data_IF_172108476757
#
_entry.id   IF_172108476757
#
_cell.length_a   1.000
_cell.length_b   1.000
_cell.length_c   1.000
_cell.angle_alpha   90.00
_cell.angle_beta   90.00
_cell.angle_gamma   90.00
#
_symmetry.space_group_name_H-M   'P 1'
#
loop_
_entity.id
_entity.type
_entity.pdbx_description
1 polymer ?
#
# COMPACT_ATOMS: atom_id res chain seq x y z
N UNK A 1 51.13 22.33 10.53
CA UNK A 1 50.03 23.51 11.34
C UNK A 1 48.70 22.53 10.56
N UNK A 2 47.91 22.12 11.86
CA UNK A 2 46.85 21.37 10.89
C UNK A 2 45.94 22.41 10.36
N UNK A 3 45.02 22.36 9.26
CA UNK A 3 44.31 22.68 8.38
C UNK A 3 43.04 23.26 9.30
N UNK A 4 42.81 22.66 9.96
CA UNK A 4 41.39 22.72 10.93
C UNK A 4 41.32 24.14 11.84
N UNK A 5 40.44 24.99 11.97
CA UNK A 5 39.92 25.65 13.42
C UNK A 5 40.40 25.27 14.66
N UNK A 6 40.97 25.76 15.31
CA UNK A 6 41.73 24.98 16.87
C UNK A 6 40.06 24.54 17.09
N UNK A 7 39.05 25.43 17.26
CA UNK A 7 37.56 24.94 18.04
C UNK A 7 37.38 23.44 17.79
N UNK A 8 38.11 23.44 16.29
CA UNK A 8 37.19 21.67 15.35
C UNK A 8 38.48 20.50 16.39
N UNK A 9 39.50 21.00 16.13
CA UNK A 9 40.42 20.45 15.87
C UNK A 9 40.38 20.11 17.94
N UNK A 10 40.04 21.36 18.56
CA UNK A 10 39.64 20.90 20.31
C UNK A 10 38.86 19.83 20.37
N UNK A 11 37.43 19.85 19.83
CA UNK A 11 36.12 18.96 19.91
C UNK A 11 36.55 17.45 19.33
N UNK A 12 37.35 17.25 18.67
CA UNK A 12 37.59 16.04 18.11
C UNK A 12 38.65 15.54 18.95
N UNK A 13 39.89 16.15 19.57
CA UNK A 13 40.33 16.07 20.66
C UNK A 13 39.28 15.38 21.98
N UNK A 14 38.54 16.05 21.96
CA UNK A 14 37.38 15.63 23.14
C UNK A 14 36.78 14.66 22.91
N UNK A 15 36.61 14.16 21.49
CA UNK A 15 35.77 12.88 21.86
C UNK A 15 36.56 11.76 21.46
N UNK A 16 37.92 11.83 21.26
CA UNK A 16 38.66 10.82 21.67
C UNK A 16 39.00 9.69 22.52
N UNK A 17 38.56 8.49 22.93
CA UNK A 17 38.07 7.84 23.54
C UNK A 17 39.55 7.69 24.72
N UNK A 18 39.10 8.30 25.37
CA UNK A 18 40.29 8.35 26.61
C UNK A 18 39.27 7.26 27.88
N UNK A 19 39.63 6.25 28.07
CA UNK A 19 38.95 5.49 29.36
C UNK A 19 38.14 6.64 30.86
N UNK A 20 37.26 7.07 30.25
CA UNK A 20 36.64 8.21 31.44
C UNK A 20 34.83 8.05 31.36
N UNK A 21 34.15 8.34 31.74
CA UNK A 21 33.16 8.65 31.85
C UNK A 21 32.19 9.65 30.76
N UNK A 22 33.20 11.00 30.02
CA UNK A 22 33.10 11.28 29.30
C UNK A 22 32.56 10.80 28.47
N UNK A 23 33.52 9.48 27.86
CA UNK A 23 33.37 9.02 26.58
C UNK A 23 31.72 7.67 26.51
N UNK A 24 31.23 7.62 27.63
CA UNK A 24 29.74 7.02 27.96
C UNK A 24 29.25 7.85 27.24
N UNK A 25 29.01 9.05 27.47
CA UNK A 25 27.88 9.96 27.75
C UNK A 25 28.02 10.31 25.79
N UNK A 26 28.93 10.69 25.78
CA UNK A 26 28.97 10.82 23.83
C UNK A 26 28.92 9.73 23.08
N UNK A 27 29.64 8.52 23.70
CA UNK A 27 28.05 7.30 23.29
C UNK A 27 26.62 7.11 23.11
N UNK A 28 25.99 7.67 24.27
CA UNK A 28 25.12 7.17 24.50
C UNK A 28 24.29 8.56 23.53
N UNK A 29 24.76 9.88 23.36
CA UNK A 29 24.34 10.67 22.53
C UNK A 29 24.44 10.20 21.00
N UNK A 30 25.63 9.80 20.33
CA UNK A 30 25.56 9.37 19.36
C UNK A 30 24.55 8.72 18.70
N UNK A 31 24.31 7.12 19.98
CA UNK A 31 23.66 6.30 19.80
C UNK A 31 21.67 6.52 19.81
N UNK A 32 21.72 7.84 20.38
CA UNK A 32 19.92 8.23 21.08
C UNK A 32 20.21 8.87 19.19
N UNK A 33 20.99 9.91 18.56
CA UNK A 33 20.49 10.07 17.36
C UNK A 33 20.91 9.26 16.28
N UNK A 34 21.73 7.88 16.09
CA UNK A 34 21.75 7.16 15.10
C UNK A 34 20.52 6.23 15.68
N UNK A 35 19.53 5.94 16.30
CA UNK A 35 18.72 5.12 17.01
C UNK A 35 17.00 5.98 16.49
N UNK A 36 17.15 7.61 16.78
CA UNK A 36 16.30 8.52 15.97
C UNK A 36 15.89 8.88 14.51
N UNK A 37 17.25 8.58 14.32
CA UNK A 37 17.56 9.10 12.56
C UNK A 37 16.94 7.59 11.66
N UNK A 38 17.56 6.37 12.27
CA UNK A 38 17.16 5.44 11.84
C UNK A 38 15.70 4.79 11.95
N UNK A 39 15.03 5.08 12.85
CA UNK A 39 13.44 4.98 12.95
C UNK A 39 12.79 5.66 12.32
N UNK A 40 13.12 7.41 12.32
CA UNK A 40 12.38 8.26 11.42
C UNK A 40 12.69 7.54 10.17
N UNK A 41 13.85 7.02 9.22
CA UNK A 41 14.14 6.12 7.95
C UNK A 41 12.73 5.42 7.77
N UNK A 42 12.87 4.59 8.23
CA UNK A 42 12.04 3.21 8.39
C UNK A 42 11.16 3.56 8.26
N UNK A 43 10.21 4.30 9.05
CA UNK A 43 9.06 4.59 9.46
C UNK A 43 8.40 5.28 8.03
N UNK A 44 9.28 6.35 7.56
CA UNK A 44 8.78 7.15 6.46
C UNK A 44 9.07 6.12 5.50
N UNK A 45 9.58 5.85 5.09
CA UNK A 45 10.35 4.80 4.16
C UNK A 45 9.06 3.45 4.31
N UNK A 46 8.53 2.94 4.87
CA UNK A 46 7.43 2.31 4.74
C UNK A 46 6.19 2.96 4.49
N UNK A 47 6.03 3.92 5.44
CA UNK A 47 4.46 4.82 5.13
C UNK A 47 4.88 5.24 3.69
N UNK A 48 5.28 5.53 2.93
CA UNK A 48 5.57 6.05 2.16
C UNK A 48 5.38 4.87 0.90
N UNK A 49 5.81 3.87 0.98
CA UNK A 49 5.99 2.74 0.15
C UNK A 49 4.53 2.09 0.15
N UNK A 50 3.66 1.85 1.51
CA UNK A 50 2.69 1.36 1.44
C UNK A 50 1.56 2.21 0.73
N UNK A 51 1.67 3.27 0.68
CA UNK A 51 0.34 4.59 0.38
C UNK A 51 0.59 4.25 -1.19
N UNK A 52 2.17 4.47 -1.39
CA UNK A 52 2.32 4.61 -3.36
C UNK A 52 1.88 3.11 -4.04
N UNK A 53 2.50 2.31 -3.19
CA UNK A 53 2.04 0.54 -3.81
C UNK A 53 0.77 0.32 -3.35
N UNK A 54 -0.14 0.96 -3.00
CA UNK A 54 -2.11 0.55 -2.46
C UNK A 54 -2.36 1.08 -3.90
N UNK A 55 -1.68 2.63 -3.77
CA UNK A 55 -2.45 3.15 -4.72
C UNK A 55 -1.98 2.74 -6.24
N UNK A 56 -0.91 2.52 -6.65
CA UNK A 56 -0.34 1.49 -7.76
C UNK A 56 -1.65 0.04 -8.18
N UNK A 57 -1.81 -0.35 -6.87
CA UNK A 57 -2.57 -1.90 -7.28
C UNK A 57 -3.95 -1.42 -7.33
N UNK A 58 -4.60 -0.38 -6.87
CA UNK A 58 -5.62 0.10 -6.86
C UNK A 58 -6.11 0.39 -8.48
N UNK A 59 -5.12 1.16 -8.94
CA UNK A 59 -5.11 1.50 -10.22
C UNK A 59 -4.51 0.74 -11.61
N UNK A 60 -4.31 -0.68 -10.92
CA UNK A 60 -3.76 -1.63 -12.18
C UNK A 60 -4.92 -2.23 -11.67
N UNK A 61 -5.87 -2.97 -11.10
CA UNK A 61 -6.53 -3.53 -10.75
C UNK A 61 -8.04 -3.25 -11.57
N UNK A 62 -8.23 -2.01 -10.35
CA UNK A 62 -9.58 -1.13 -10.45
C UNK A 62 -9.77 -0.35 -12.04
N UNK A 63 -10.17 -0.21 -12.69
CA UNK A 63 -10.92 1.19 -13.35
C UNK A 63 -10.72 1.56 -12.60
N UNK A 64 -10.10 3.77 -13.97
CA UNK A 64 -10.09 4.45 -13.18
C UNK A 64 -11.54 5.26 -12.67
N UNK A 65 -12.19 4.70 -13.92
CA UNK A 65 -13.59 5.69 -13.77
C UNK A 65 -14.41 4.27 -14.21
N UNK A 66 -15.87 4.18 -13.65
CA UNK A 66 -17.05 3.01 -13.89
C UNK A 66 -17.69 4.07 -14.30
N UNK A 67 -18.58 3.62 -15.32
CA UNK A 67 -19.72 4.05 -15.77
C UNK A 67 -20.87 3.04 -15.57
N UNK A 68 -22.12 3.08 -14.37
CA UNK A 68 -23.47 2.35 -14.65
C UNK A 68 -24.68 3.29 -14.19
N UNK A 69 -25.70 2.23 -15.10
CA UNK A 69 -26.90 2.56 -15.26
C UNK A 69 -27.42 3.05 -13.83
N UNK A 70 -28.14 4.29 -13.44
CA UNK A 70 -29.04 4.25 -12.24
C UNK A 70 -30.62 3.03 -11.95
N UNK A 71 -30.59 2.22 -10.98
CA UNK A 71 -31.51 1.01 -10.84
C UNK A 71 -32.15 0.04 -11.85
N UNK A 72 -31.14 0.11 -13.08
CA UNK A 72 -31.81 -1.06 -13.81
C UNK A 72 -30.12 -1.09 -14.76
N UNK A 73 -29.68 -2.31 -15.23
CA UNK A 73 -28.84 -2.74 -16.20
C UNK A 73 -28.81 -1.84 -17.53
N UNK A 74 -27.47 -1.98 -17.77
CA UNK A 74 -26.99 -0.67 -19.08
C UNK A 74 -27.09 -1.37 -20.43
N UNK A 75 -28.76 -1.17 -21.15
CA UNK A 75 -29.18 -1.41 -22.27
C UNK A 75 -28.14 -1.36 -23.38
N UNK A 76 -28.33 -0.06 -24.01
CA UNK A 76 -27.28 0.35 -24.90
C UNK A 76 -26.01 0.93 -24.90
N UNK A 77 -24.97 -0.13 -24.27
CA UNK A 77 -23.59 0.50 -23.39
C UNK A 77 -22.99 0.71 -24.75
N UNK A 78 -23.50 -0.48 -25.41
CA UNK A 78 -22.01 0.03 -26.90
C UNK A 78 -22.29 1.97 -27.53
N UNK A 79 -23.84 2.58 -27.57
CA UNK A 79 -23.35 3.59 -27.78
C UNK A 79 -23.10 4.41 -26.75
N UNK A 80 -23.04 4.26 -25.70
CA UNK A 80 -22.34 4.96 -24.10
C UNK A 80 -20.85 4.75 -24.26
N UNK A 81 -20.48 3.49 -24.81
CA UNK A 81 -18.68 3.64 -24.54
C UNK A 81 -18.32 4.35 -25.90
N UNK A 82 -19.33 4.42 -26.97
CA UNK A 82 -18.92 5.18 -28.17
C UNK A 82 -18.49 6.77 -27.45
N UNK A 83 -19.89 7.31 -27.06
CA UNK A 83 -19.81 8.50 -26.37
C UNK A 83 -18.44 8.93 -25.33
N UNK A 84 -18.09 7.96 -24.70
CA UNK A 84 -17.06 7.90 -23.56
C UNK A 84 -15.74 8.09 -24.72
N UNK A 85 -15.53 6.92 -25.43
CA UNK A 85 -14.25 6.77 -26.47
C UNK A 85 -13.94 8.31 -27.27
N UNK A 86 -14.94 8.92 -27.29
CA UNK A 86 -15.37 10.48 -27.90
C UNK A 86 -13.76 11.46 -27.02
N UNK A 87 -14.10 10.95 -25.59
CA UNK A 87 -13.22 11.80 -24.60
C UNK A 87 -11.50 11.72 -25.00
N UNK A 88 -10.75 12.47 -25.43
CA UNK A 88 -9.34 12.31 -26.11
C UNK A 88 -9.01 11.47 -24.67
N UNK A 89 -9.13 12.17 -23.34
CA UNK A 89 -8.43 11.91 -21.94
C UNK A 89 -8.55 9.79 -21.72
N UNK A 90 -9.69 9.38 -22.20
CA UNK A 90 -10.13 7.99 -22.26
C UNK A 90 -8.74 6.94 -23.15
N UNK A 91 -8.32 5.92 -22.55
CA UNK A 91 -7.39 5.20 -23.12
C UNK A 91 -8.21 4.01 -23.77
N UNK A 92 -8.87 3.34 -23.14
CA UNK A 92 -9.69 2.04 -23.10
C UNK A 92 -11.19 2.35 -22.33
N UNK A 93 -12.09 1.35 -23.27
CA UNK A 93 -13.35 1.05 -22.48
C UNK A 93 -13.87 0.00 -22.57
N UNK A 94 -14.59 -1.44 -21.64
CA UNK A 94 -15.00 -2.20 -21.67
C UNK A 94 -15.95 -2.53 -21.25
N UNK A 95 -16.83 -3.43 -21.31
CA UNK A 95 -18.10 -3.40 -20.44
C UNK A 95 -18.05 -4.30 -19.11
N UNK A 96 -18.56 -4.47 -18.55
CA UNK A 96 -18.39 -5.65 -17.33
C UNK A 96 -19.95 -6.31 -17.28
N UNK A 97 -20.06 -6.83 -16.08
CA UNK A 97 -21.41 -7.34 -15.33
C UNK A 97 -20.20 -8.19 -13.90
N UNK A 98 -21.08 -7.08 -13.47
CA UNK A 98 -20.81 -7.72 -11.70
C UNK A 98 -22.09 -8.67 -10.74
N UNK A 99 -21.84 -9.90 -10.48
CA UNK A 99 -22.90 -10.19 -10.02
C UNK A 99 -22.04 -10.66 -8.66
N UNK A 100 -22.86 -11.24 -7.91
CA UNK A 100 -22.40 -11.96 -6.28
C UNK A 100 -22.97 -13.28 -6.71
N UNK A 101 -22.28 -14.10 -6.54
CA UNK A 101 -22.82 -15.87 -6.74
C UNK A 101 -22.47 -16.71 -5.48
N UNK A 102 -22.69 -17.49 -5.30
CA UNK A 102 -22.34 -18.54 -4.14
C UNK A 102 -21.83 -19.69 -5.06
N UNK A 103 -20.43 -19.99 -4.55
CA UNK A 103 -19.49 -21.09 -5.30
C UNK A 103 -19.28 -22.00 -4.22
N UNK A 104 -19.16 -23.14 -4.95
CA UNK A 104 -19.06 -24.81 -4.41
C UNK A 104 -17.93 -25.37 -4.78
N UNK A 105 -16.75 -25.39 -4.19
CA UNK A 105 -15.90 -26.75 -4.49
C UNK A 105 -16.23 -27.83 -5.01
N UNK A 106 -16.06 -28.21 -6.17
CA UNK A 106 -16.35 -30.10 -5.97
C UNK A 106 -14.71 -30.95 -6.28
N UNK A 107 -14.18 -31.42 -4.79
CA UNK A 107 -13.30 -31.90 -5.13
C UNK A 107 -13.10 -33.37 -5.29
N UNK A 108 -12.63 -34.13 -5.87
CA UNK A 108 -12.60 -35.35 -5.98
C UNK A 108 -12.89 -36.34 -4.79
N UNK A 109 -12.23 -35.77 -3.12
CA UNK A 109 -12.14 -36.78 -2.35
C UNK A 109 -12.22 -34.84 -1.59
N UNK A 110 -13.32 -35.49 -0.35
CA UNK A 110 -13.34 -34.30 0.64
C UNK A 110 -14.54 -33.54 0.58
N UNK A 111 -14.75 -32.86 1.55
CA UNK A 111 -16.13 -31.95 1.28
C UNK A 111 -15.64 -31.07 0.71
N UNK A 112 -17.27 -30.58 -0.10
CA UNK A 112 -17.32 -29.12 -0.73
C UNK A 112 -16.86 -27.71 0.28
N UNK A 113 -16.12 -26.88 -0.04
CA UNK A 113 -16.29 -25.43 0.79
C UNK A 113 -17.27 -24.56 -0.28
N UNK A 114 -17.87 -24.38 0.49
CA UNK A 114 -18.85 -23.01 -0.16
C UNK A 114 -18.03 -21.76 0.37
N UNK A 115 -18.54 -20.65 -0.66
CA UNK A 115 -17.55 -19.37 -0.69
C UNK A 115 -18.37 -18.55 -1.38
N UNK A 116 -18.96 -17.07 -1.08
CA UNK A 116 -19.45 -15.78 -1.96
C UNK A 116 -19.00 -15.18 -2.33
N UNK A 117 -17.73 -15.29 -3.91
CA UNK A 117 -17.24 -13.89 -3.90
C UNK A 117 -17.83 -13.36 -5.13
N UNK A 118 -17.51 -11.96 -5.60
CA UNK A 118 -18.04 -11.31 -6.49
C UNK A 118 -17.17 -11.81 -8.04
N UNK A 119 -18.65 -11.93 -9.08
CA UNK A 119 -18.17 -12.77 -10.05
C UNK A 119 -17.92 -11.51 -10.73
N UNK A 120 -16.85 -11.18 -11.74
CA UNK A 120 -16.75 -10.57 -12.47
C UNK A 120 -17.10 -10.82 -14.41
N UNK A 121 -18.01 -10.70 -14.94
CA UNK A 121 -17.74 -11.12 -16.67
C UNK A 121 -16.85 -9.55 -17.52
N UNK A 122 -16.29 -10.13 -18.12
CA UNK A 122 -15.56 -9.39 -18.98
C UNK A 122 -15.29 -9.88 -20.36
N UNK A 123 -14.91 -8.79 -21.35
CA UNK A 123 -14.87 -8.86 -22.68
C UNK A 123 -13.39 -9.59 -22.54
N UNK A 124 -13.16 -10.83 -23.41
CA UNK A 124 -12.04 -11.38 -23.34
C UNK A 124 -10.57 -10.83 -23.83
N UNK A 125 -11.05 -9.72 -25.23
CA UNK A 125 -10.43 -8.85 -26.50
C UNK A 125 -10.37 -7.40 -25.66
N UNK A 126 -11.27 -6.70 -24.81
CA UNK A 126 -11.41 -5.34 -24.25
C UNK A 126 -10.67 -5.71 -22.92
N UNK A 127 -11.29 -6.56 -21.80
CA UNK A 127 -10.13 -6.92 -20.62
C UNK A 127 -8.97 -6.55 -20.70
N UNK A 128 -8.01 -6.85 -21.62
CA UNK A 128 -6.43 -7.08 -21.84
C UNK A 128 -6.27 -5.10 -21.93
N UNK A 129 -6.88 -4.24 -22.18
CA UNK A 129 -6.65 -3.23 -22.59
C UNK A 129 -7.71 -1.83 -21.61
N UNK A 130 -7.80 -2.69 -19.80
CA UNK A 130 -8.70 -1.98 -18.94
C UNK A 130 -7.97 -2.69 -17.79
N UNK A 131 -7.01 -3.54 -17.84
CA UNK A 131 -6.76 -4.35 -16.62
C UNK A 131 -5.64 -4.99 -16.95
N UNK A 132 -4.89 -5.24 -16.00
CA UNK A 132 -4.12 -5.70 -15.60
C UNK A 132 -3.26 -7.49 -15.28
N UNK A 133 -5.06 -7.97 -15.18
CA UNK A 133 -5.30 -9.21 -14.61
C UNK A 133 -4.74 -10.26 -15.55
N UNK A 134 -4.75 -10.18 -17.26
CA UNK A 134 -3.88 -10.45 -18.04
C UNK A 134 -2.48 -10.30 -17.88
N UNK A 135 -2.40 -9.89 -17.67
CA UNK A 135 -0.51 -9.50 -17.05
C UNK A 135 0.11 -10.26 -15.91
N UNK A 136 -1.01 -10.11 -15.15
CA UNK A 136 -0.89 -10.77 -13.79
C UNK A 136 -1.49 -12.16 -13.24
N UNK A 137 -0.98 -13.18 -14.48
CA UNK A 137 -1.26 -14.63 -14.33
C UNK A 137 -0.06 -15.34 -13.91
N UNK A 138 -0.61 -16.16 -12.70
CA UNK A 138 0.74 -16.67 -11.90
C UNK A 138 0.47 -18.32 -12.57
N UNK A 139 -1.03 -19.08 -12.84
CA UNK A 139 -0.90 -20.53 -13.93
C UNK A 139 -2.08 -20.07 -14.53
N UNK A 140 -1.84 -21.06 -14.98
CA UNK A 140 -3.21 -21.12 -16.41
C UNK A 140 -2.66 -20.41 -17.42
N UNK A 141 -3.64 -19.81 -17.88
CA UNK A 141 -4.06 -18.91 -19.10
C UNK A 141 -5.14 -17.86 -18.77
N UNK A 142 -4.87 -16.90 -19.20
CA UNK A 142 -6.03 -15.51 -19.46
C UNK A 142 -7.25 -16.00 -20.61
N UNK A 143 -7.99 -17.43 -20.23
CA UNK A 143 -9.00 -17.97 -20.95
C UNK A 143 -10.19 -17.57 -20.26
N UNK A 144 -11.15 -16.73 -20.76
CA UNK A 144 -12.70 -16.35 -20.50
C UNK A 144 -13.77 -16.88 -20.94
N UNK A 145 -13.36 -18.16 -21.95
CA UNK A 145 -14.22 -18.94 -22.34
C UNK A 145 -15.36 -19.44 -21.74
N UNK A 146 -16.53 -19.95 -22.77
CA UNK A 146 -17.35 -20.52 -22.51
C UNK A 146 -17.17 -21.85 -20.83
N UNK A 147 -17.98 -21.41 -19.66
CA UNK A 147 -18.05 -22.40 -18.26
C UNK A 147 -15.91 -22.33 -17.86
N UNK A 148 -15.32 -21.48 -18.51
CA UNK A 148 -14.28 -20.72 -17.68
C UNK A 148 -14.07 -19.87 -16.75
N UNK A 149 -13.49 -20.12 -16.14
CA UNK A 149 -13.30 -18.88 -14.52
C UNK A 149 -11.49 -18.97 -14.38
N UNK A 150 -11.52 -17.37 -14.51
CA UNK A 150 -10.03 -17.20 -13.36
C UNK A 150 -10.64 -16.61 -12.02
N UNK A 151 -9.65 -16.94 -11.19
CA UNK A 151 -9.62 -16.72 -9.32
C UNK A 151 -8.17 -16.24 -9.12
N UNK A 152 -8.42 -15.21 -7.89
CA UNK A 152 -7.80 -14.74 -7.42
C UNK A 152 -6.87 -16.00 -6.53
N UNK A 153 -5.52 -15.36 -6.54
CA UNK A 153 -4.69 -16.20 -5.64
C UNK A 153 -4.81 -16.94 -4.42
N UNK A 154 -5.12 -16.01 -3.09
CA UNK A 154 -5.41 -15.80 -2.40
C UNK A 154 -6.73 -16.68 -2.24
N UNK A 155 -7.89 -16.46 -3.05
CA UNK A 155 -8.52 -17.75 -3.05
C UNK A 155 -8.33 -19.35 -3.51
N UNK A 156 -7.63 -19.17 -4.34
CA UNK A 156 -7.04 -20.27 -4.54
C UNK A 156 -5.90 -21.04 -3.78
N UNK A 157 -5.54 -20.55 -2.96
CA UNK A 157 -5.12 -21.25 -1.69
C UNK A 157 -5.83 -21.18 -0.63
N UNK A 158 -6.54 -20.09 -0.08
CA UNK A 158 -7.29 -20.80 1.01
C UNK A 158 -8.54 -22.08 0.43
N UNK A 159 -8.84 -21.77 -0.60
CA UNK A 159 -9.72 -23.19 -1.12
C UNK A 159 -9.22 -24.43 -1.20
N UNK A 160 -7.81 -24.30 -1.83
CA UNK A 160 -7.03 -25.68 -2.57
C UNK A 160 -7.30 -25.74 -3.42
N UNK A 161 -7.64 -24.93 -4.39
CA UNK A 161 -7.67 -24.82 -5.88
C UNK A 161 -7.13 -24.59 -6.61
N UNK A 162 -6.35 -25.26 -7.71
CA UNK A 162 -5.83 -25.43 -8.89
C UNK A 162 -6.50 -25.33 -9.98
N UNK A 163 -5.53 -24.71 -11.58
CA UNK A 163 -5.86 -25.24 -12.75
C UNK A 163 -6.76 -26.19 -13.18
N UNK A 164 -7.70 -26.62 -13.73
CA UNK A 164 -8.72 -27.58 -14.07
C UNK A 164 -9.93 -28.21 -13.07
N UNK A 165 -9.70 -27.24 -11.74
CA UNK A 165 -10.65 -27.55 -10.87
C UNK A 165 -12.12 -27.51 -11.30
N UNK A 166 -13.08 -28.02 -11.17
CA UNK A 166 -14.65 -28.27 -11.61
C UNK A 166 -15.01 -27.04 -10.19
N UNK A 167 -15.67 -25.73 -10.11
CA UNK A 167 -16.71 -25.12 -9.05
C UNK A 167 -18.13 -25.30 -9.86
N UNK A 168 -18.71 -25.33 -8.39
CA UNK A 168 -20.07 -24.93 -8.82
C UNK A 168 -20.63 -23.69 -8.83
N UNK A 169 -20.60 -23.20 -9.29
CA UNK A 169 -21.67 -21.87 -9.22
C UNK A 169 -23.13 -21.56 -9.53
N UNK A 170 -23.97 -20.98 -8.46
CA UNK A 170 -24.90 -20.56 -7.97
C UNK A 170 -24.85 -19.10 -8.43
N UNK A 171 -26.23 -19.03 -8.91
CA UNK A 171 -26.46 -17.41 -9.06
C UNK A 171 -27.38 -16.76 -7.88
N UNK A 172 -27.78 -15.72 -7.86
CA UNK A 172 -28.57 -15.14 -6.57
C UNK A 172 -29.85 -15.32 -7.25
N UNK A 173 -30.28 -15.06 -8.12
CA UNK A 173 -31.61 -15.13 -8.68
C UNK A 173 -32.16 -16.53 -8.45
N UNK A 174 -31.18 -17.91 -8.74
CA UNK A 174 -31.31 -19.13 -8.73
C UNK A 174 -31.70 -19.56 -7.45
N UNK A 175 -30.90 -19.03 -6.42
CA UNK A 175 -30.86 -19.25 -5.06
C UNK A 175 -32.22 -18.68 -4.22
N UNK A 176 -32.73 -17.55 -4.83
CA UNK A 176 -33.90 -16.63 -4.48
C UNK A 176 -35.38 -17.35 -4.83
N UNK A 177 -35.15 -17.77 -6.31
CA UNK A 177 -36.12 -18.90 -6.64
C UNK A 177 -36.11 -20.01 -5.31
N UNK A 178 -35.21 -20.66 -5.27
CA UNK A 178 -35.01 -22.13 -4.11
C UNK A 178 -35.85 -21.60 -3.34
N UNK A 179 -35.02 -20.31 -2.50
CA UNK A 179 -36.04 -20.26 -1.38
C UNK A 179 -37.56 -19.91 -1.58
N UNK A 180 -37.51 -19.21 -2.28
CA UNK A 180 -39.25 -19.38 -2.63
C UNK A 180 -40.14 -20.38 -2.67
N UNK A 181 -39.70 -21.36 -3.43
CA UNK A 181 -40.09 -22.58 -4.05
C UNK A 181 -39.59 -23.61 -2.72
N UNK A 182 -38.98 -23.55 -1.42
CA UNK A 182 -38.79 -24.31 -0.05
C UNK A 182 -39.88 -23.62 0.57
N UNK A 183 -40.13 -22.33 0.93
CA UNK A 183 -41.28 -21.72 1.18
C UNK A 183 -42.68 -22.20 1.18
N UNK A 184 -42.70 -22.39 -0.03
CA UNK A 184 -43.95 -22.89 -0.44
C UNK A 184 -44.29 -24.42 -0.43
N UNK A 185 -43.15 -24.96 -0.18
CA UNK A 185 -42.97 -26.39 -0.08
C UNK A 185 -43.00 -27.11 -1.00
N UNK A 186 -42.57 -26.57 -1.85
CA UNK A 186 -42.20 -27.09 -3.51
C UNK A 186 -40.74 -27.92 -3.69
N UNK A 187 -40.46 -28.96 -3.79
CA UNK A 187 -38.72 -28.99 -3.82
C UNK A 187 -38.13 -29.08 -5.55
N UNK A 188 -37.82 -27.64 -5.56
CA UNK A 188 -37.42 -27.00 -6.88
C UNK A 188 -35.90 -26.52 -6.79
N UNK A 189 -35.06 -27.19 -7.33
CA UNK A 189 -33.56 -27.43 -7.28
C UNK A 189 -33.34 -26.55 -8.74
N UNK A 190 -32.69 -25.51 -8.69
CA UNK A 190 -32.10 -25.00 -10.08
C UNK A 190 -30.67 -25.76 -10.08
N UNK A 191 -30.22 -26.27 -10.65
CA UNK A 191 -28.85 -26.73 -10.68
C UNK A 191 -27.84 -25.95 -11.16
N UNK A 192 -26.60 -26.03 -10.44
CA UNK A 192 -25.71 -24.54 -10.12
C UNK A 192 -24.81 -25.14 -11.80
N UNK A 193 -24.50 -23.95 -12.27
CA UNK A 193 -23.36 -23.90 -13.59
C UNK A 193 -22.44 -24.17 -13.22
N UNK A 194 -21.56 -25.58 -13.94
CA UNK A 194 -20.34 -26.16 -13.69
C UNK A 194 -19.16 -25.10 -14.51
N UNK A 195 -18.24 -24.13 -13.46
CA UNK A 195 -17.01 -23.71 -14.05
C UNK A 195 -15.62 -24.63 -14.11
N UNK A 196 -14.84 -24.43 -15.01
CA UNK A 196 -13.16 -24.61 -14.93
C UNK A 196 -12.23 -23.84 -14.51
N UNK A 197 -11.39 -24.06 -13.55
CA UNK A 197 -10.33 -22.96 -13.20
C UNK A 197 -9.55 -22.79 -14.49
N UNK A 198 -9.39 -22.26 -15.09
CA UNK A 198 -8.96 -21.78 -16.45
C UNK A 198 -7.27 -21.59 -15.95
N UNK A 199 -7.12 -20.26 -14.60
CA UNK A 199 -6.15 -19.71 -14.30
C UNK A 199 -6.05 -18.92 -13.11
N UNK A 200 -5.02 -18.91 -12.54
CA UNK A 200 -5.01 -17.88 -11.14
C UNK A 200 -4.28 -17.12 -11.25
N UNK A 201 -5.24 -15.50 -10.82
CA UNK A 201 -4.20 -14.21 -11.05
C UNK A 201 -3.42 -13.84 -9.84
N UNK A 202 -2.53 -13.16 -9.89
CA UNK A 202 -2.02 -12.30 -8.76
C UNK A 202 -2.84 -10.49 -9.05
N UNK A 203 -3.51 -10.04 -8.42
CA UNK A 203 -3.93 -8.73 -8.21
C UNK A 203 -3.11 -7.59 -7.50
N UNK A 204 -2.56 -8.71 -6.18
CA UNK A 204 -1.52 -8.03 -5.54
C UNK A 204 -1.94 -7.17 -4.59
N UNK A 205 -3.56 -7.03 -4.30
CA UNK A 205 -4.02 -6.94 -2.83
C UNK A 205 -5.03 -8.29 -2.93
N UNK A 206 -4.87 -8.69 -1.39
CA UNK A 206 -4.95 -9.90 -0.70
C UNK A 206 -6.87 -9.86 -0.97
N UNK A 207 -7.51 -9.02 -0.46
CA UNK A 207 -8.98 -8.84 -0.23
C UNK A 207 -9.39 -8.86 -1.77
N UNK A 208 -9.02 -8.31 -2.68
CA UNK A 208 -9.30 -8.37 -4.30
C UNK A 208 -9.22 -9.79 -4.61
N UNK A 209 -7.87 -10.43 -4.55
CA UNK A 209 -7.41 -12.22 -4.99
C UNK A 209 -8.66 -13.01 -4.24
N UNK A 210 -9.09 -12.73 -2.91
CA UNK A 210 -10.37 -13.68 -2.32
C UNK A 210 -11.74 -13.48 -2.72
N UNK A 211 -11.84 -12.06 -3.24
CA UNK A 211 -13.60 -11.70 -3.44
C UNK A 211 -13.66 -11.84 -4.64
N UNK A 212 -12.92 -11.76 -5.33
CA UNK A 212 -12.87 -11.61 -7.00
C UNK A 212 -12.52 -12.78 -7.87
N UNK A 213 -13.61 -13.30 -8.78
CA UNK A 213 -13.21 -14.20 -9.93
C UNK A 213 -13.90 -13.52 -11.46
N UNK A 214 -13.25 -14.18 -12.04
CA UNK A 214 -13.43 -13.19 -13.44
C UNK A 214 -13.44 -14.64 -14.66
N UNK A 215 -14.86 -14.28 -15.71
CA UNK A 215 -15.44 -15.07 -16.03
C UNK A 215 -15.61 -14.79 -17.50
N UNK A 216 -15.94 -15.12 -18.54
CA UNK A 216 -16.95 -14.63 -19.97
C UNK A 216 -17.68 -13.38 -19.89
N UNK A 217 -17.79 -12.56 -20.77
CA UNK A 217 -19.27 -11.70 -20.39
C UNK A 217 -20.43 -12.56 -20.50
N UNK A 218 -20.48 -13.21 -21.56
CA UNK A 218 -21.74 -14.12 -21.58
C UNK A 218 -22.23 -14.87 -20.19
N UNK A 219 -21.38 -15.80 -19.66
CA UNK A 219 -21.71 -16.57 -18.59
C UNK A 219 -22.26 -15.76 -17.51
N UNK A 220 -21.41 -14.63 -16.93
CA UNK A 220 -22.21 -13.97 -16.11
C UNK A 220 -23.39 -13.09 -16.74
N UNK A 221 -23.62 -12.95 -17.58
CA UNK A 221 -25.15 -12.23 -17.92
C UNK A 221 -26.01 -13.36 -18.12
N UNK A 222 -25.69 -14.62 -18.35
CA UNK A 222 -27.12 -15.93 -18.04
C UNK A 222 -26.80 -15.93 -16.33
N UNK A 223 -25.84 -15.90 -15.32
CA UNK A 223 -25.75 -15.94 -14.39
C UNK A 223 -26.94 -14.98 -13.55
N UNK A 224 -26.54 -13.87 -14.51
CA UNK A 224 -27.41 -12.60 -13.42
C UNK A 224 -28.79 -12.27 -14.03
N UNK A 225 -28.85 -12.87 -15.03
CA UNK A 225 -30.00 -13.06 -16.11
C UNK A 225 -30.76 -11.49 -16.74
N UNK A 226 -29.64 -11.43 -17.76
CA UNK A 226 -29.63 -9.65 -17.76
C UNK A 226 -29.38 -9.92 -19.62
N UNK A 227 -29.81 -10.98 -20.21
CA UNK A 227 -29.68 -10.57 -21.86
C UNK A 227 -28.25 -10.38 -22.43
N UNK A 228 -28.48 -9.45 -23.22
CA UNK A 228 -26.85 -8.11 -23.83
C UNK A 228 -26.86 -6.87 -23.24
N UNK A 229 -27.72 -7.08 -21.86
CA UNK A 229 -26.69 -6.04 -21.22
C UNK A 229 -25.74 -6.29 -20.21
N UNK A 230 -25.13 -4.88 -19.73
CA UNK A 230 -24.14 -5.03 -18.41
C UNK A 230 -24.54 -4.11 -17.67
N UNK A 231 -23.33 -4.29 -16.39
CA UNK A 231 -23.68 -3.80 -15.18
C UNK A 231 -23.36 -1.93 -15.30
N UNK A 232 -22.45 -1.90 -15.95
CA UNK A 232 -21.02 -0.90 -16.39
C UNK A 232 -20.60 -1.18 -17.54
N UNK A 233 -19.55 0.55 -17.66
CA UNK A 233 -18.76 0.43 -18.60
C UNK A 233 -17.09 0.80 -17.69
N UNK A 234 -15.86 -0.04 -17.83
CA UNK A 234 -15.20 0.09 -17.04
C UNK A 234 -14.19 1.09 -18.42
N UNK A 235 -13.69 2.54 -17.51
CA UNK A 235 -12.73 3.54 -18.19
C UNK A 235 -11.55 3.40 -17.79
N UNK A 236 -10.45 3.57 -18.80
CA UNK A 236 -8.82 3.63 -18.60
C UNK A 236 -8.91 4.97 -19.05
N UNK A 237 -7.84 5.74 -18.04
CA UNK A 237 -7.29 7.08 -18.97
C UNK A 237 -5.91 6.62 -19.26
N UNK A 238 -5.72 8.05 -19.97
CA UNK A 238 -4.29 8.17 -20.30
C UNK A 238 -3.35 8.37 -19.19
N UNK A 239 -3.66 9.36 -18.56
CA UNK A 239 -2.83 9.47 -16.99
C UNK A 239 -4.01 9.87 -16.12
N UNK A 240 -4.32 8.56 -15.18
CA UNK A 240 -5.35 8.67 -13.67
C UNK A 240 -4.70 9.80 -12.66
N UNK A 241 -3.75 10.89 -12.80
CA UNK A 241 -3.85 11.95 -11.69
C UNK A 241 -5.19 12.12 -10.98
N UNK A 242 -4.82 12.88 -9.82
CA UNK A 242 -6.61 13.50 -9.27
C UNK A 242 -6.93 14.43 -10.08
N UNK A 243 -6.06 15.53 -10.57
CA UNK A 243 -6.73 16.78 -11.51
C UNK A 243 -7.49 16.18 -12.66
N UNK A 244 -6.71 15.16 -13.39
CA UNK A 244 -7.47 14.50 -14.89
C UNK A 244 -8.36 13.76 -14.67
N UNK A 245 -8.69 13.05 -13.57
CA UNK A 245 -9.56 11.86 -13.01
C UNK A 245 -10.84 12.83 -12.91
N UNK A 246 -10.71 13.90 -12.46
CA UNK A 246 -11.62 14.34 -11.48
C UNK A 246 -12.55 15.72 -12.80
N UNK A 247 -11.36 16.41 -13.62
CA UNK A 247 -11.87 16.85 -14.67
C UNK A 247 -12.67 15.70 -15.91
N UNK A 248 -12.24 14.87 -16.00
CA UNK A 248 -13.16 13.66 -17.03
C UNK A 248 -14.14 12.96 -16.37
N UNK A 249 -14.16 13.03 -14.96
CA UNK A 249 -15.72 12.25 -14.14
C UNK A 249 -16.41 13.68 -14.25
N UNK A 250 -16.36 15.11 -13.81
CA UNK A 250 -16.86 15.89 -14.39
C UNK A 250 -17.89 15.88 -16.27
N UNK A 251 -16.97 15.78 -16.94
CA UNK A 251 -16.96 16.09 -18.31
C UNK A 251 -18.01 14.69 -19.08
N UNK A 252 -17.74 13.72 -18.66
CA UNK A 252 -18.22 12.34 -18.49
C UNK A 252 -20.34 12.51 -17.53
N UNK A 253 -20.21 13.03 -16.19
CA UNK A 253 -21.23 13.10 -16.09
C UNK A 253 -22.06 14.34 -16.54
N UNK A 254 -21.66 15.30 -17.36
CA UNK A 254 -22.74 16.49 -18.11
C UNK A 254 -22.73 15.93 -19.01
N UNK A 255 -22.06 14.89 -20.03
CA UNK A 255 -22.06 14.58 -21.21
C UNK A 255 -23.12 13.24 -21.53
N UNK A 256 -23.20 12.27 -20.04
CA UNK A 256 -24.25 11.13 -20.04
C UNK A 256 -25.51 11.81 -19.44
N UNK A 257 -25.22 12.53 -18.93
CA UNK A 257 -26.86 13.05 -18.16
C UNK A 257 -27.35 12.08 -16.80
N UNK A 258 -28.28 12.48 -16.25
CA UNK A 258 -28.39 12.02 -14.76
C UNK A 258 -29.06 10.91 -14.92
N UNK A 259 -28.89 9.53 -15.36
CA UNK A 259 -29.24 8.95 -15.87
C UNK A 259 -28.42 7.64 -15.51
N UNK A 260 -27.29 8.12 -15.33
CA UNK A 260 -25.99 7.26 -14.83
C UNK A 260 -25.27 7.52 -13.94
N UNK A 261 -24.42 6.76 -13.47
CA UNK A 261 -23.59 7.45 -12.21
C UNK A 261 -22.18 6.90 -12.55
N UNK A 262 -21.50 8.27 -12.70
CA UNK A 262 -20.24 7.83 -13.03
C UNK A 262 -19.15 8.07 -11.85
N UNK A 263 -18.68 7.30 -11.33
CA UNK A 263 -17.91 6.93 -10.37
C UNK A 263 -16.35 6.42 -10.77
N UNK A 264 -15.39 7.26 -9.89
CA UNK A 264 -14.63 7.35 -10.12
C UNK A 264 -13.18 6.42 -8.70
N UNK A 265 -12.16 6.20 -8.93
CA UNK A 265 -11.53 4.79 -8.35
C UNK A 265 -11.43 5.14 -7.33
N UNK A 266 -11.31 7.22 -6.78
CA UNK A 266 -11.32 7.48 -5.67
C UNK A 266 -12.34 7.67 -4.94
N UNK A 267 -13.65 7.62 -5.42
CA UNK A 267 -15.09 7.25 -4.83
C UNK A 267 -14.96 5.87 -4.22
N UNK A 268 -14.34 5.19 -5.12
CA UNK A 268 -14.45 3.53 -4.71
C UNK A 268 -13.92 3.67 -3.49
N UNK A 269 -12.60 4.07 -3.63
CA UNK A 269 -12.04 3.79 -2.48
C UNK A 269 -11.76 4.72 -1.21
N UNK A 270 -12.43 5.79 -1.27
CA UNK A 270 -12.75 6.61 -0.58
C UNK A 270 -12.66 6.88 1.22
N UNK A 271 -13.02 5.33 1.63
CA UNK A 271 -12.67 4.68 3.06
C UNK A 271 -11.10 4.35 3.05
N UNK A 272 -10.91 3.46 2.23
CA UNK A 272 -9.68 3.19 1.91
C UNK A 272 -8.31 4.29 2.08
N UNK A 273 -8.66 5.86 0.99
CA UNK A 273 -7.85 7.01 1.39
C UNK A 273 -8.10 7.58 2.35
N UNK A 274 -9.30 7.80 2.68
CA UNK A 274 -9.48 8.28 4.42
C UNK A 274 -8.75 8.07 5.30
N UNK A 275 -8.37 6.30 5.28
CA UNK A 275 -8.20 5.87 6.80
C UNK A 275 -6.26 6.29 6.17
N UNK A 276 -5.88 6.33 4.88
CA UNK A 276 -4.39 6.58 4.61
C UNK A 276 -3.59 8.35 5.37
N UNK A 277 -5.05 9.03 5.24
CA UNK A 277 -4.99 10.50 5.42
C UNK A 277 -4.85 10.20 6.52
N UNK A 278 -5.56 9.66 7.60
CA UNK A 278 -5.23 9.54 9.13
C UNK A 278 -4.58 8.82 9.46
N UNK A 279 -3.81 8.19 8.97
CA UNK A 279 -2.90 7.05 9.35
C UNK A 279 -1.47 8.50 8.59
N UNK A 280 -1.42 9.08 7.91
CA UNK A 280 -0.62 9.79 7.49
C UNK A 280 -0.07 10.80 8.69
N UNK A 281 -1.32 11.41 9.27
CA UNK A 281 -1.14 12.48 10.08
C UNK A 281 -1.36 12.27 11.53
N UNK A 282 -1.41 10.78 11.43
CA UNK A 282 -1.42 10.39 13.02
C UNK A 282 0.73 9.77 13.18
N UNK A 283 0.97 9.44 11.75
CA UNK A 283 2.36 9.68 11.94
C UNK A 283 3.44 10.90 11.77
N UNK A 284 2.98 11.63 11.88
CA UNK A 284 3.15 12.98 11.63
C UNK A 284 3.12 13.59 13.17
N UNK A 285 2.47 13.12 13.76
CA UNK A 285 2.44 13.78 15.17
C UNK A 285 3.46 13.20 16.18
N UNK A 286 3.46 11.31 16.00
CA UNK A 286 4.38 10.75 16.98
C UNK A 286 5.93 11.06 16.12
N UNK A 287 6.16 11.03 14.80
CA UNK A 287 7.45 11.97 14.77
C UNK A 287 7.89 13.56 14.98
N UNK A 288 6.77 13.94 15.37
CA UNK A 288 6.93 15.29 16.06
C UNK A 288 7.01 14.95 17.24
N UNK A 289 6.50 14.03 18.12
CA UNK A 289 7.10 13.81 19.65
C UNK A 289 8.30 13.22 19.49
N UNK A 290 8.77 12.51 18.70
CA UNK A 290 10.08 12.03 18.70
C UNK A 290 10.88 12.52 18.50
N UNK A 291 10.97 13.90 17.71
CA UNK A 291 11.82 15.04 17.67
C UNK A 291 11.97 15.43 18.71
N UNK A 292 10.84 15.73 19.29
CA UNK A 292 10.79 16.32 20.66
C UNK A 292 11.37 16.05 21.88
N UNK A 293 11.61 14.42 22.08
CA UNK A 293 12.19 13.71 22.98
C UNK A 293 13.54 13.40 22.89
N UNK A 294 14.16 13.15 21.67
CA UNK A 294 15.45 13.75 21.04
C UNK A 294 15.95 14.89 21.32
N UNK A 295 15.73 15.73 21.31
CA UNK A 295 16.13 16.82 21.24
C UNK A 295 16.06 17.63 22.76
N UNK A 296 15.34 16.79 23.75
CA UNK A 296 15.59 16.69 25.13
C UNK A 296 16.60 15.90 25.67
N UNK A 297 17.01 14.77 24.77
CA UNK A 297 18.08 13.91 25.24
C UNK A 297 19.16 14.40 24.92
N UNK A 298 18.99 15.26 23.63
CA UNK A 298 20.46 15.91 23.41
C UNK A 298 20.82 17.07 24.29
N UNK A 299 19.91 17.80 24.91
CA UNK A 299 19.80 19.26 25.58
C UNK A 299 20.74 18.44 27.05
N UNK A 300 20.17 17.42 27.76
CA UNK A 300 20.23 16.45 28.33
C UNK A 300 21.90 16.31 28.30
N UNK A 301 22.10 15.86 27.45
CA UNK A 301 23.48 15.82 27.25
C UNK A 301 24.08 16.60 27.14
N UNK A 302 24.24 17.50 26.81
CA UNK A 302 24.88 18.96 26.21
C UNK A 302 25.05 19.26 27.80
N UNK A 303 24.06 19.58 28.73
CA UNK A 303 23.83 20.30 29.71
C UNK A 303 24.85 19.22 30.81
N UNK A 304 25.03 18.23 31.12
CA UNK A 304 25.75 17.54 31.38
C UNK A 304 26.98 17.19 31.29
N UNK A 305 27.12 17.28 29.99
CA UNK A 305 28.83 17.62 29.82
C UNK A 305 29.61 19.23 30.13
N UNK A 306 28.50 19.57 29.63
CA UNK A 306 28.91 21.38 30.21
C UNK A 306 29.57 21.31 31.66
N UNK A 307 28.41 20.61 32.84
CA UNK A 307 28.54 20.91 34.09
C UNK A 307 30.18 19.91 34.29
N UNK A 308 30.04 19.03 33.67
CA UNK A 308 31.48 18.03 33.95
C UNK A 308 32.78 18.72 33.71
N UNK A 309 32.84 19.26 32.70
CA UNK A 309 33.84 20.06 31.96
C UNK A 309 34.00 21.98 32.77
N UNK A 310 33.25 21.77 33.74
CA UNK A 310 33.62 23.42 34.26
C UNK A 310 34.81 23.92 34.42
N UNK A 311 35.81 22.70 35.32
CA UNK A 311 36.82 23.02 35.21
C UNK A 311 38.32 23.85 34.64
N UNK A 312 37.93 22.99 32.97
CA UNK A 312 38.53 23.26 31.83
C UNK A 312 37.99 24.37 31.26
N UNK A 313 36.74 24.48 31.23
CA UNK A 313 36.07 25.75 30.68
C UNK A 313 36.89 27.18 31.81
N UNK A 314 36.51 26.91 33.17
CA UNK A 314 37.23 27.85 33.98
C UNK A 314 38.94 27.90 33.44
N UNK A 315 39.93 27.06 33.13
CA UNK A 315 40.79 27.30 32.68
C UNK A 315 41.10 27.94 31.75
N UNK A 316 40.20 27.83 30.73
CA UNK A 316 39.89 28.72 29.01
C UNK A 316 39.51 29.74 29.69
N UNK A 317 38.80 30.37 30.46
CA UNK A 317 38.92 31.43 30.59
C UNK A 317 39.90 32.10 31.18
N UNK A 318 40.66 31.62 31.94
CA UNK A 318 41.78 32.18 32.67
C UNK A 318 43.13 32.37 31.61
N UNK A 319 42.99 31.53 30.96
CA UNK A 319 43.77 31.79 29.56
C UNK A 319 43.14 33.10 28.64
N UNK A 320 42.21 33.37 28.87
CA UNK A 320 42.08 34.43 28.08
C UNK A 320 40.64 34.43 26.72
N UNK A 321 40.03 33.13 26.77
CA UNK A 321 39.03 32.57 26.31
C UNK A 321 38.00 33.88 26.54
N UNK A 322 37.27 34.06 25.32
CA UNK A 322 35.63 34.74 25.09
C UNK A 322 34.79 33.96 25.95
N UNK A 323 33.73 34.30 26.34
CA UNK A 323 32.54 33.22 25.87
C UNK A 323 32.35 32.99 24.84
N UNK A 324 32.02 33.24 23.98
CA UNK A 324 31.83 32.92 22.77
C UNK A 324 32.57 31.62 22.11
N UNK A 325 33.85 32.27 22.40
CA UNK A 325 34.93 30.74 21.61
C UNK A 325 34.73 29.98 21.88
N UNK A 326 34.12 29.51 24.20
CA UNK A 326 33.83 28.60 25.08
C UNK A 326 32.63 28.02 24.56
N UNK A 327 31.45 28.46 23.45
CA UNK A 327 30.60 28.05 23.50
C UNK A 327 30.72 27.27 21.86
N UNK A 328 31.69 28.30 20.79
CA UNK A 328 31.72 27.55 19.78
C UNK A 328 32.53 25.76 19.60
N UNK A 329 32.95 25.79 20.65
CA UNK A 329 33.95 24.40 20.96
C UNK A 329 33.00 23.29 21.43
N UNK A 330 32.00 23.74 22.26
CA UNK A 330 30.80 22.90 22.54
C UNK A 330 30.06 22.84 21.50
N UNK A 331 29.50 23.79 20.78
CA UNK A 331 28.90 23.68 19.80
C UNK A 331 29.12 23.14 18.40
N UNK A 332 30.70 23.19 17.82
CA UNK A 332 31.41 22.16 17.50
C UNK A 332 31.37 20.71 17.72
N UNK A 333 31.50 20.49 19.22
CA UNK A 333 31.54 18.83 19.18
C UNK A 333 30.00 18.16 19.27
N UNK A 334 28.88 19.11 19.54
CA UNK A 334 27.13 18.60 19.44
C UNK A 334 27.32 18.32 17.97
N UNK A 335 28.18 19.75 16.84
CA UNK A 335 27.74 19.20 15.04
C UNK A 335 28.33 17.81 15.05
N UNK A 336 30.07 17.56 15.69
CA UNK A 336 30.58 16.50 15.22
C UNK A 336 29.70 15.24 15.77
N UNK A 337 29.21 15.29 17.12
CA UNK A 337 28.10 14.21 17.33
C UNK A 337 26.74 13.93 16.42
N UNK A 338 26.31 14.66 16.46
CA UNK A 338 25.03 15.19 15.21
C UNK A 338 25.29 14.62 14.12
N UNK A 339 26.65 14.82 13.05
CA UNK A 339 27.05 14.40 11.92
C UNK A 339 27.20 12.62 12.10
N UNK A 340 28.04 12.21 13.04
CA UNK A 340 28.33 10.69 13.57
C UNK A 340 26.83 10.16 13.52
N UNK A 341 26.02 10.77 14.52
CA UNK A 341 24.53 9.96 14.97
C UNK A 341 23.95 9.79 13.16
N UNK A 342 23.73 11.07 12.34
CA UNK A 342 22.87 11.46 11.56
C UNK A 342 23.46 9.77 10.30
N UNK A 343 25.24 10.00 10.09
CA UNK A 343 25.57 9.12 9.48
C UNK A 343 25.17 8.12 9.84
N UNK A 344 25.55 7.56 10.73
CA UNK A 344 25.11 6.06 11.45
C UNK A 344 23.86 5.58 11.36
N UNK A 345 22.54 6.52 11.61
CA UNK A 345 21.36 6.32 11.81
C UNK A 345 20.76 6.28 10.09
N UNK A 346 21.18 6.93 9.40
CA UNK A 346 21.02 6.76 8.01
C UNK A 346 21.68 5.26 7.23
N UNK A 347 22.60 5.12 7.56
CA UNK A 347 23.38 3.58 7.35
C UNK A 347 22.36 2.98 7.82
N UNK A 348 21.97 2.44 9.15
CA UNK A 348 21.48 1.40 10.00
C UNK A 348 19.87 1.56 9.29
N UNK A 349 19.30 3.00 9.07
CA UNK A 349 17.63 2.96 8.35
C UNK A 349 17.75 1.87 7.10
N UNK A 350 18.90 2.55 6.12
CA UNK A 350 18.72 2.16 4.95
C UNK A 350 19.07 0.53 5.27
N UNK A 351 19.76 0.48 5.92
CA UNK A 351 19.92 -1.26 5.86
C UNK A 351 19.04 -1.85 6.71
N UNK A 352 18.08 -1.61 7.54
CA UNK A 352 16.79 -2.08 8.08
C UNK A 352 15.61 -2.10 6.83
N UNK A 353 15.49 -0.72 6.02
CA UNK A 353 14.79 -0.85 5.10
C UNK A 353 14.72 -2.18 3.66
N UNK A 354 16.37 -2.01 3.92
CA UNK A 354 16.66 -3.38 3.01
C UNK A 354 16.48 -4.52 3.20
N UNK A 355 16.48 -4.88 4.25
CA UNK A 355 16.19 -6.21 5.01
C UNK A 355 15.24 -6.53 5.51
N UNK A 356 14.47 -5.34 5.07
CA UNK A 356 13.09 -6.02 6.23
C UNK A 356 12.10 -6.86 5.50
N UNK A 357 12.03 -7.17 4.89
CA UNK A 357 11.35 -9.00 4.38
C UNK A 357 12.29 -9.81 4.58
N UNK A 358 13.83 -10.08 4.86
CA UNK A 358 14.42 -11.15 5.20
C UNK A 358 14.20 -10.96 6.95
N UNK A 359 14.07 -9.71 7.70
CA UNK A 359 13.43 -9.84 8.88
C UNK A 359 12.31 -10.44 9.59
N UNK A 360 11.28 -9.79 8.57
CA UNK A 360 9.67 -10.84 8.48
C UNK A 360 10.28 -12.00 8.77
N UNK A 361 10.74 -12.47 7.75
CA UNK A 361 11.11 -14.11 7.37
C UNK A 361 11.54 -14.84 8.65
N UNK A 362 12.22 -14.02 8.76
CA UNK A 362 13.19 -14.81 10.12
C UNK A 362 12.83 -14.64 11.49
N UNK A 363 12.35 -13.56 11.61
CA UNK A 363 10.98 -13.60 13.17
C UNK A 363 9.34 -14.98 12.72
N UNK A 364 9.14 -14.68 11.36
CA UNK A 364 8.52 -15.74 11.05
C UNK A 364 8.78 -17.16 11.32
N UNK A 365 9.99 -17.73 10.63
CA UNK A 365 10.38 -18.89 10.91
C UNK A 365 11.18 -19.38 12.28
N UNK A 366 11.56 -18.53 13.21
CA UNK A 366 12.50 -18.68 14.39
C UNK A 366 11.53 -18.44 15.54
N UNK A 367 10.35 -17.08 15.60
CA UNK A 367 9.42 -17.50 16.75
C UNK A 367 8.08 -17.74 16.50
N UNK A 368 7.89 -17.73 14.92
CA UNK A 368 6.23 -18.20 14.65
C UNK A 368 5.22 -17.07 15.41
N UNK A 369 6.37 -15.55 14.83
CA UNK A 369 5.80 -14.49 14.74
C UNK A 369 5.44 -14.04 13.81
N UNK A 370 4.01 -13.86 12.92
CA UNK A 370 3.35 -13.30 11.80
C UNK A 370 3.13 -11.85 11.85
N UNK A 371 4.27 -10.72 11.86
CA UNK A 371 4.23 -9.69 11.93
C UNK A 371 3.83 -9.22 11.16
N UNK A 372 3.18 -9.24 9.60
CA UNK A 372 2.46 -8.44 8.71
C UNK A 372 1.50 -9.50 7.47
N UNK A 373 0.75 -10.10 8.93
CA UNK A 373 -0.84 -11.18 7.63
C UNK A 373 -1.07 -10.33 6.94
N UNK A 374 -0.89 -11.00 5.17
CA UNK A 374 -1.27 -10.59 4.34
C UNK A 374 -2.70 -10.03 4.48
N UNK A 375 -3.58 -11.05 5.52
CA UNK A 375 -5.08 -10.77 5.55
C UNK A 375 -5.27 -9.44 6.02
N UNK A 376 -4.90 -8.92 6.74
CA UNK A 376 -4.64 -7.28 7.73
C UNK A 376 -3.80 -6.08 6.53
N UNK A 377 -3.10 -6.42 5.84
CA UNK A 377 -2.31 -5.19 5.55
C UNK A 377 -2.44 -5.43 4.14
N UNK A 378 -3.44 -5.94 3.43
CA UNK A 378 -3.57 -6.31 2.19
C UNK A 378 -2.45 -7.07 1.20
N UNK A 379 -1.42 -6.90 1.56
CA UNK A 379 0.07 -6.99 0.88
C UNK A 379 0.65 -8.33 1.59
N UNK A 380 1.37 -8.84 0.23
CA UNK A 380 2.80 -10.40 0.68
C UNK A 380 3.70 -9.89 1.42
N UNK A 381 4.34 -9.01 1.05
CA UNK A 381 5.92 -8.29 1.56
C UNK A 381 5.27 -6.98 2.15
N UNK A 382 6.41 -6.46 2.94
CA UNK A 382 6.03 -4.86 3.69
C UNK A 382 6.99 -4.07 2.64
N UNK A 383 6.01 -3.10 2.01
CA UNK A 383 6.39 -2.14 1.27
C UNK A 383 7.17 -1.02 1.93
N UNK A 384 7.96 -0.76 0.86
CA UNK A 384 8.78 0.41 1.86
C UNK A 384 9.73 1.63 0.52
N UNK A 385 9.39 2.48 0.58
CA UNK A 385 10.32 3.70 -0.63
C UNK A 385 10.86 4.40 -0.44
N UNK A 386 12.31 4.83 -0.34
CA UNK A 386 12.98 6.23 0.37
C UNK A 386 13.06 7.23 -0.83
N UNK A 387 12.32 7.97 -0.12
CA UNK A 387 12.64 9.24 -1.41
C UNK A 387 13.60 10.06 -0.78
N UNK A 388 14.31 10.73 -1.37
CA UNK A 388 15.32 11.62 -1.42
C UNK A 388 15.33 12.81 -0.61
N UNK A 389 13.52 13.56 -1.14
CA UNK A 389 13.50 14.50 0.00
C UNK A 389 13.06 14.39 1.16
N UNK A 390 12.20 13.15 1.85
CA UNK A 390 12.19 12.95 3.35
C UNK A 390 13.66 12.44 3.55
N UNK A 391 14.78 12.10 3.57
CA UNK A 391 16.47 11.45 3.90
C UNK A 391 16.54 13.19 4.31
N UNK A 392 16.60 14.00 3.25
CA UNK A 392 16.95 15.75 3.21
C UNK A 392 16.17 16.08 4.60
N UNK A 393 14.91 15.78 4.56
CA UNK A 393 14.40 16.39 5.75
C UNK A 393 14.73 15.73 7.31
N UNK A 394 15.02 14.68 6.84
CA UNK A 394 15.44 13.74 8.50
C UNK A 394 16.78 14.57 9.18
N UNK A 395 17.46 13.98 7.71
CA UNK A 395 19.02 14.58 8.02
C UNK A 395 19.37 15.51 8.57
N UNK A 396 18.88 16.76 7.68
CA UNK A 396 18.59 18.07 7.93
C UNK A 396 18.17 18.46 9.00
N UNK A 397 17.05 18.40 9.09
CA UNK A 397 16.45 18.40 10.60
C UNK A 397 16.88 17.70 11.85
N UNK A 398 17.49 16.63 11.81
CA UNK A 398 18.14 16.30 12.94
C UNK A 398 19.53 16.85 13.30
N UNK A 399 20.38 17.25 12.29
CA UNK A 399 21.64 18.30 12.25
C UNK A 399 21.03 19.73 12.90
N UNK A 400 20.20 20.04 12.37
CA UNK A 400 19.87 21.32 13.12
C UNK A 400 19.30 21.67 14.45
N UNK A 401 19.33 20.05 15.23
CA UNK A 401 18.52 19.77 16.11
C UNK A 401 20.02 19.65 17.32
N UNK A 402 20.84 19.00 16.60
CA UNK A 402 22.14 18.82 17.79
C UNK A 402 22.64 20.32 17.54
#
# INVERSE_FOLDING_TARGET
MSPLPYEIALALRYLRPKRTFVSIITLICVLGVTLGVAVLMIVIAVMTGFGEQLRERILGFNAHIRVEAIGKPLSDWRAVAATISSNTSVRAVAPYVHTQVLMETQPEKGNPRPFAPVLRGVDPVLEPRVSEVPSGMISGKFDVGPNNVLIGLSLAETLGLKVGDSLAVYSLPALKRMHEAWEAGRKEVDPPQKFHVAGVFDAGLYQLEMSSMLTGLGDAQDLHGIEDDVTGITIMLHNPDMPTTTQVHQQLTEALGGGFQVISWMQDNRQLLGALVVEKNMMFYLLFFIVIVAAFGIMSALITFVVQKTREIGMLKALGATPSQVALVFLSQSLVVGVVGVISGFALGWTGVRFRNDFLHFMNQTFNLDLFPPELYQFRELPARIVTSDVLIICGGSLVIC
#
